data_IF_274792505880
#
_entry.id   IF_274792505880
#
_cell.length_a   1.000
_cell.length_b   1.000
_cell.length_c   1.000
_cell.angle_alpha   90.00
_cell.angle_beta   90.00
_cell.angle_gamma   90.00
#
_symmetry.space_group_name_H-M   'P 1'
#
loop_
_entity.id
_entity.type
_entity.pdbx_description
1 polymer ?
#
# COMPACT_ATOMS: atom_id res chain seq x y z
N UNK A 1 -2.01 -5.68 -16.87
CA UNK A 1 -0.55 -5.51 -16.50
C UNK A 1 -0.93 -5.64 -14.69
N UNK A 2 -0.45 -6.19 -14.24
CA UNK A 2 -0.20 -5.93 -12.52
C UNK A 2 0.51 -4.74 -12.26
N UNK A 3 0.62 -3.91 -10.98
CA UNK A 3 1.57 -2.90 -10.15
C UNK A 3 2.88 -4.02 -9.53
N UNK A 4 3.78 -4.64 -10.46
CA UNK A 4 4.72 -5.55 -9.78
C UNK A 4 5.78 -4.10 -8.79
N UNK A 5 5.94 -4.37 -7.82
CA UNK A 5 7.05 -3.52 -7.27
C UNK A 5 8.42 -4.47 -7.68
N UNK A 6 9.24 -3.24 -8.58
CA UNK A 6 10.65 -3.43 -8.44
C UNK A 6 11.65 -4.03 -7.79
N UNK A 7 11.99 -5.73 -8.05
CA UNK A 7 13.17 -5.89 -7.33
C UNK A 7 13.89 -5.61 -6.86
N UNK A 8 14.19 -5.10 -5.43
CA UNK A 8 15.56 -4.44 -4.72
C UNK A 8 14.82 -2.79 -4.61
N UNK A 9 13.09 -2.58 -4.93
CA UNK A 9 13.07 -1.11 -4.51
C UNK A 9 12.64 -1.15 -2.90
N UNK A 10 13.85 -0.61 -2.31
CA UNK A 10 13.54 -0.23 -1.32
C UNK A 10 12.38 0.97 -0.91
N UNK A 11 11.24 0.25 -0.67
CA UNK A 11 9.53 1.00 0.02
C UNK A 11 10.00 2.17 0.86
N UNK A 12 10.80 1.78 2.20
CA UNK A 12 11.02 3.43 2.98
C UNK A 12 11.89 4.58 2.53
N UNK A 13 12.00 4.81 1.38
CA UNK A 13 12.22 5.67 0.30
C UNK A 13 11.62 6.81 0.17
N UNK A 14 9.96 6.14 -0.01
CA UNK A 14 8.90 6.83 -0.06
C UNK A 14 7.99 7.55 1.04
N UNK A 15 7.55 8.52 1.10
CA UNK A 15 6.90 9.06 1.93
C UNK A 15 5.11 8.98 2.61
N UNK A 16 4.81 8.14 1.04
CA UNK A 16 3.51 7.62 1.22
C UNK A 16 3.29 6.77 -0.51
N UNK A 17 2.24 6.01 -0.01
CA UNK A 17 1.64 5.30 -1.14
C UNK A 17 0.05 5.55 -1.48
N UNK A 18 -0.26 5.75 -2.56
CA UNK A 18 -1.70 5.50 -3.25
C UNK A 18 -2.44 4.58 -3.21
N UNK A 19 -3.21 3.75 -3.04
CA UNK A 19 -3.94 2.87 -3.82
C UNK A 19 -4.75 3.19 -4.45
N UNK A 20 -4.32 3.30 -5.73
CA UNK A 20 -5.73 3.60 -7.25
C UNK A 20 -6.03 2.90 -7.57
N UNK A 21 -5.81 1.85 -8.20
CA UNK A 21 -6.51 0.36 -8.58
C UNK A 21 -5.98 -0.75 -6.93
N UNK A 22 -7.08 -1.61 -7.32
CA UNK A 22 -7.01 -2.94 -6.67
C UNK A 22 -7.13 -4.25 -7.34
N UNK A 23 -5.84 -4.40 -6.76
CA UNK A 23 -4.77 -5.93 -8.38
C UNK A 23 -4.59 -6.84 -7.02
N UNK A 24 -4.98 -8.05 -7.60
CA UNK A 24 -4.74 -9.12 -6.63
C UNK A 24 -3.79 -9.87 -6.69
N UNK A 25 -2.69 -9.22 -7.14
CA UNK A 25 -0.78 -9.32 -7.15
C UNK A 25 -0.36 -8.34 -6.27
N UNK A 26 -0.54 -7.99 -5.34
CA UNK A 26 0.15 -6.98 -4.63
C UNK A 26 0.09 -6.84 -2.87
N UNK A 27 0.98 -7.12 -2.45
CA UNK A 27 1.35 -7.26 -1.23
C UNK A 27 0.99 -6.52 -0.12
N UNK A 28 -0.35 -6.36 -0.26
CA UNK A 28 -0.27 -4.74 0.91
C UNK A 28 -0.32 -4.71 1.92
N UNK A 29 -0.56 -5.97 2.63
CA UNK A 29 0.38 -6.54 4.11
C UNK A 29 1.55 -5.74 4.10
N UNK A 30 2.86 -6.33 3.27
CA UNK A 30 3.75 -5.58 3.34
C UNK A 30 3.98 -4.59 2.81
N UNK A 31 3.27 -3.74 2.13
CA UNK A 31 3.25 -2.03 2.06
C UNK A 31 3.06 -1.65 3.81
N UNK A 32 2.20 -2.24 4.37
CA UNK A 32 1.89 -1.70 5.51
C UNK A 32 3.26 -1.48 6.87
N UNK A 33 4.13 -1.96 6.72
CA UNK A 33 5.19 -2.41 7.29
C UNK A 33 6.23 -1.77 6.77
N UNK A 34 6.53 -1.36 5.18
CA UNK A 34 7.20 -0.42 4.77
C UNK A 34 7.17 1.07 4.71
N UNK A 35 5.92 1.43 4.60
CA UNK A 35 5.26 2.45 4.30
C UNK A 35 5.26 3.37 5.76
N UNK A 36 5.32 4.71 5.76
CA UNK A 36 5.21 5.36 6.78
C UNK A 36 3.72 6.03 6.47
N UNK A 37 3.34 6.32 5.14
CA UNK A 37 1.83 6.59 4.88
C UNK A 37 1.32 5.60 4.24
N UNK A 38 0.15 5.58 3.87
CA UNK A 38 -0.82 4.59 2.97
C UNK A 38 -2.10 5.67 2.66
N UNK A 39 -2.57 5.75 1.82
CA UNK A 39 -3.92 6.49 1.17
C UNK A 39 -4.58 5.04 0.65
N UNK A 40 -5.78 4.56 1.50
CA UNK A 40 -6.36 3.46 0.19
C UNK A 40 -7.84 3.99 -0.08
N UNK A 41 -7.73 4.49 -1.51
CA UNK A 41 -9.06 5.05 -2.13
C UNK A 41 -9.98 3.63 -2.81
N UNK A 42 -9.57 2.57 -2.84
CA UNK A 42 -9.65 1.29 -3.33
C UNK A 42 -10.51 0.47 -2.20
N UNK A 43 -10.50 1.22 -0.99
CA UNK A 43 -10.79 0.28 0.39
C UNK A 43 -10.40 -1.49 0.60
N UNK A 44 -8.89 -1.56 0.06
CA UNK A 44 -8.35 -2.73 -0.16
C UNK A 44 -7.54 -3.22 1.64
N UNK A 45 -7.86 -2.31 2.23
CA UNK A 45 -7.01 -2.48 3.93
C UNK A 45 -8.49 -2.52 4.77
N UNK A 46 -9.45 -2.74 3.93
CA UNK A 46 -11.13 -2.69 4.79
C UNK A 46 -10.96 -3.77 6.13
N UNK A 47 -11.32 -3.17 7.32
CA UNK A 47 -11.39 -3.90 8.91
C UNK A 47 -9.97 -4.27 9.51
N UNK A 48 -9.12 -3.71 8.53
CA UNK A 48 -7.68 -3.23 9.31
C UNK A 48 -7.80 -1.83 10.05
N UNK A 49 -7.54 -1.91 11.11
CA UNK A 49 -6.74 -0.80 12.08
C UNK A 49 -5.36 -0.71 12.06
N UNK A 50 -4.93 0.38 11.40
CA UNK A 50 -3.66 0.73 11.37
C UNK A 50 -3.37 2.01 11.05
N UNK A 51 -2.83 3.03 12.26
CA UNK A 51 -2.30 4.47 12.50
C UNK A 51 -1.66 5.22 10.81
N UNK A 52 -1.47 4.39 10.53
CA UNK A 52 -0.57 4.54 8.60
C UNK A 52 -1.70 4.57 8.08
N UNK A 53 -2.53 4.09 7.53
CA UNK A 53 -4.00 3.98 6.86
C UNK A 53 -5.17 4.87 7.07
N UNK A 54 -5.22 5.35 5.79
CA UNK A 54 -6.27 6.64 5.75
C UNK A 54 -7.29 6.32 4.83
N UNK A 55 -8.34 5.69 4.29
CA UNK A 55 -9.46 4.95 4.10
C UNK A 55 -10.37 6.49 3.73
N UNK A 56 -10.51 6.46 2.18
CA UNK A 56 -11.59 6.97 1.45
C UNK A 56 -12.83 6.88 1.41
#
# INVERSE_FOLDING_TARGET
KSADIAPGVDLSRFDAAIVVTDHTNVDYLGLTQRLPVIVDTRNVFKGITNTKIFGL
#
